data_IF_949170700584
#
_entry.id   IF_949170700584
#
_cell.length_a   1.000
_cell.length_b   1.000
_cell.length_c   1.000
_cell.angle_alpha   90.00
_cell.angle_beta   90.00
_cell.angle_gamma   90.00
#
_symmetry.space_group_name_H-M   'P 1'
#
loop_
_entity.id
_entity.type
_entity.pdbx_description
1 polymer ?
#
# COMPACT_ATOMS: atom_id res chain seq x y z
N UNK A 1 11.04 -20.22 15.67
CA UNK A 1 11.36 -19.58 14.05
C UNK A 1 10.71 -18.05 13.96
N UNK A 2 11.25 -16.99 13.03
CA UNK A 2 10.90 -15.80 13.03
C UNK A 2 10.94 -15.63 11.39
N UNK A 3 9.85 -14.45 11.04
CA UNK A 3 9.62 -13.93 9.66
C UNK A 3 9.78 -12.95 10.05
N UNK A 4 9.99 -12.09 9.17
CA UNK A 4 9.81 -10.44 8.94
C UNK A 4 9.20 -10.29 7.46
N UNK A 5 8.42 -9.35 7.10
CA UNK A 5 7.93 -9.45 5.88
C UNK A 5 7.42 -7.96 5.38
N UNK A 6 7.99 -7.35 4.18
CA UNK A 6 7.33 -6.15 4.06
C UNK A 6 6.00 -6.38 3.44
N UNK A 7 4.71 -5.84 3.59
CA UNK A 7 3.27 -5.76 2.65
C UNK A 7 2.90 -4.58 2.28
N UNK A 8 2.42 -4.41 1.40
CA UNK A 8 1.18 -3.41 0.66
C UNK A 8 0.19 -3.05 1.67
N UNK A 9 -0.26 -1.56 1.84
CA UNK A 9 -1.22 -0.96 3.16
C UNK A 9 -1.69 0.17 2.44
N UNK A 10 -2.21 1.02 2.74
CA UNK A 10 -2.73 2.57 2.49
C UNK A 10 -3.13 3.20 3.38
N UNK A 11 -2.97 4.41 3.27
CA UNK A 11 -3.02 5.24 4.69
C UNK A 11 -4.01 6.49 4.40
N UNK A 12 -4.88 7.32 4.95
CA UNK A 12 -5.06 8.87 4.58
C UNK A 12 -3.91 9.56 4.38
N UNK A 13 -4.02 10.87 3.05
CA UNK A 13 -3.00 11.80 3.19
C UNK A 13 -3.08 12.95 4.50
N UNK A 14 -3.88 12.51 5.17
CA UNK A 14 -4.16 13.43 6.57
C UNK A 14 -2.88 13.01 7.20
N UNK A 15 -3.25 11.25 7.66
CA UNK A 15 -2.74 10.49 8.58
C UNK A 15 -1.27 10.51 8.49
N UNK A 16 -0.94 10.43 7.08
CA UNK A 16 0.28 10.28 6.97
C UNK A 16 1.11 11.86 6.74
N UNK A 17 0.64 12.85 5.73
CA UNK A 17 1.12 14.29 6.83
C UNK A 17 1.05 14.49 8.44
N UNK A 18 0.68 14.21 8.90
CA UNK A 18 0.93 13.82 10.61
C UNK A 18 1.67 13.12 11.18
N UNK A 19 1.80 11.90 10.43
CA UNK A 19 3.18 11.30 11.31
C UNK A 19 4.04 11.85 10.75
N UNK A 20 4.30 12.05 9.40
CA UNK A 20 6.07 13.08 8.95
C UNK A 20 6.19 13.94 9.40
N UNK A 21 4.69 14.81 10.11
CA UNK A 21 5.30 15.91 10.85
C UNK A 21 6.25 15.54 12.36
N UNK A 22 5.19 14.33 13.37
CA UNK A 22 5.72 13.75 14.05
C UNK A 22 7.67 13.07 13.84
N UNK A 23 7.29 12.73 13.32
CA UNK A 23 8.45 12.19 12.80
C UNK A 23 9.82 13.36 12.50
N UNK A 24 9.34 14.37 12.18
CA UNK A 24 10.31 15.55 11.61
C UNK A 24 10.61 16.20 12.85
N UNK A 25 9.53 15.98 14.08
CA UNK A 25 9.15 16.62 15.03
C UNK A 25 10.36 16.04 15.97
N UNK A 26 10.28 14.75 15.89
CA UNK A 26 11.40 13.83 16.68
C UNK A 26 13.33 13.74 16.37
N UNK A 27 13.13 14.04 15.38
CA UNK A 27 14.48 14.02 14.58
C UNK A 27 14.70 15.72 15.15
N UNK A 28 14.00 16.76 15.10
CA UNK A 28 14.55 18.05 15.46
C UNK A 28 15.16 17.66 17.25
N UNK A 29 14.57 16.90 17.96
CA UNK A 29 14.68 17.13 19.17
C UNK A 29 16.26 16.03 19.87
N UNK A 30 16.25 15.29 18.74
CA UNK A 30 17.50 14.13 18.84
C UNK A 30 18.70 14.52 17.94
N UNK A 31 18.68 15.21 16.95
CA UNK A 31 19.68 15.84 15.67
C UNK A 31 19.54 17.22 15.45
N UNK A 32 19.88 17.84 16.49
CA UNK A 32 20.09 19.28 15.77
C UNK A 32 21.20 19.24 14.71
N UNK A 33 20.95 18.64 13.65
CA UNK A 33 22.53 18.50 12.80
C UNK A 33 22.62 20.37 12.41
N UNK A 34 24.08 20.31 12.64
CA UNK A 34 24.76 21.71 12.56
C UNK A 34 24.14 22.54 10.87
N UNK A 35 23.57 22.05 10.28
CA UNK A 35 22.39 22.89 9.26
C UNK A 35 21.28 23.26 9.60
N UNK A 36 20.44 22.63 10.92
CA UNK A 36 19.37 22.95 11.38
C UNK A 36 19.57 23.91 12.44
N UNK A 37 20.92 24.16 12.62
CA UNK A 37 21.51 25.33 13.61
C UNK A 37 21.82 26.20 12.94
N UNK A 38 22.36 26.54 11.67
CA UNK A 38 22.60 27.11 10.65
C UNK A 38 21.02 27.61 9.84
N UNK A 39 20.30 26.71 9.83
CA UNK A 39 19.27 27.40 9.27
C UNK A 39 18.02 28.36 9.99
N UNK A 40 18.32 27.48 11.21
CA UNK A 40 17.75 28.60 12.78
C UNK A 40 18.27 29.55 12.85
N UNK A 41 19.30 29.44 12.58
CA UNK A 41 20.38 31.39 12.96
C UNK A 41 20.18 32.05 11.04
N UNK A 42 19.96 31.64 10.30
CA UNK A 42 19.63 32.04 9.21
C UNK A 42 17.93 32.54 9.39
N UNK A 43 17.30 32.22 9.59
CA UNK A 43 16.31 32.46 10.04
C UNK A 43 15.86 33.76 11.16
N UNK A 44 17.28 33.40 11.83
CA UNK A 44 16.52 34.38 13.26
C UNK A 44 17.58 35.79 12.89
N UNK A 45 18.72 35.70 11.69
CA UNK A 45 19.31 37.36 10.85
C UNK A 45 17.69 37.65 10.05
N UNK A 46 17.65 36.64 9.14
CA UNK A 46 16.24 37.02 8.66
C UNK A 46 15.07 38.07 9.51
N UNK A 47 15.29 37.79 10.61
CA UNK A 47 13.67 38.42 11.67
C UNK A 47 14.68 39.37 11.93
N UNK A 48 16.05 39.74 12.43
CA UNK A 48 16.69 40.98 13.07
C UNK A 48 17.01 41.95 11.55
N UNK A 49 16.60 41.71 10.35
CA UNK A 49 16.66 42.18 9.25
C UNK A 49 15.40 43.43 9.25
N UNK A 50 14.44 42.48 9.59
CA UNK A 50 12.59 43.08 9.62
C UNK A 50 12.22 43.56 10.83
N UNK A 51 13.45 44.39 11.85
CA UNK A 51 12.23 45.01 12.58
C UNK A 51 11.54 46.61 12.53
N UNK A 52 10.20 45.43 11.54
CA UNK A 52 9.40 46.77 11.62
C UNK A 52 8.35 45.72 13.08
N UNK A 53 8.30 46.80 14.25
CA UNK A 53 7.82 46.13 15.30
C UNK A 53 6.41 45.82 15.35
N UNK A 54 5.97 44.32 15.23
CA UNK A 54 4.65 44.45 15.58
C UNK A 54 4.87 43.63 16.91
N UNK A 55 4.19 43.88 17.91
CA UNK A 55 4.30 43.46 19.10
C UNK A 55 3.50 41.69 18.82
N UNK A 56 3.71 41.33 20.05
CA UNK A 56 3.30 39.79 19.71
C UNK A 56 1.94 39.63 20.55
N UNK A 57 1.18 39.55 19.47
CA UNK A 57 -0.66 38.94 19.69
C UNK A 57 -0.04 37.29 20.67
N UNK A 58 0.21 37.45 21.85
CA UNK A 58 -0.40 36.39 22.17
C UNK A 58 -1.46 37.18 23.95
N UNK A 59 -2.36 36.69 24.28
CA UNK A 59 -3.75 37.07 25.35
C UNK A 59 -4.61 38.16 24.75
N UNK A 60 -5.27 37.48 23.59
CA UNK A 60 -6.86 37.86 23.53
C UNK A 60 -7.28 38.18 24.85
N UNK A 61 -7.45 39.09 25.76
CA UNK A 61 -7.80 39.02 27.06
C UNK A 61 -9.40 39.01 26.13
N UNK A 62 -10.79 38.32 27.12
CA UNK A 62 -11.51 38.07 26.65
C UNK A 62 -12.43 39.49 27.07
N UNK A 63 -12.52 40.50 26.08
CA UNK A 63 -13.22 41.40 26.41
C UNK A 63 -14.56 41.64 27.29
N UNK A 64 -15.21 42.13 27.64
CA UNK A 64 -16.54 42.20 28.32
C UNK A 64 -17.61 42.50 26.80
N UNK A 65 -18.41 41.46 26.68
CA UNK A 65 -19.22 41.57 25.58
C UNK A 65 -20.40 42.38 25.63
N UNK A 66 -20.39 43.40 25.15
CA UNK A 66 -21.26 44.08 24.69
C UNK A 66 -22.65 43.71 24.62
N UNK A 67 -23.88 43.64 25.24
CA UNK A 67 -25.01 43.02 25.24
C UNK A 67 -25.57 43.46 23.64
N UNK A 68 -25.84 42.47 22.91
CA UNK A 68 -26.41 42.94 21.43
C UNK A 68 -25.92 42.31 20.19
N UNK A 69 -24.50 41.63 20.32
CA UNK A 69 -24.77 40.36 19.18
C UNK A 69 -24.72 39.58 19.35
N UNK A 70 -25.88 39.10 18.18
CA UNK A 70 -26.45 37.66 18.18
C UNK A 70 -25.04 36.91 17.30
N UNK A 71 -25.35 36.11 18.74
CA UNK A 71 -24.18 34.41 18.24
C UNK A 71 -25.20 34.29 16.50
N UNK A 72 -23.85 34.06 15.87
CA UNK A 72 -25.00 33.30 14.70
C UNK A 72 -24.07 31.68 15.15
N UNK A 73 -25.18 31.18 15.98
CA UNK A 73 -25.47 29.20 16.29
C UNK A 73 -24.99 28.86 14.99
N UNK A 74 -25.38 28.84 13.82
CA UNK A 74 -24.32 28.38 12.97
C UNK A 74 -22.52 28.54 12.17
N UNK A 75 -22.11 29.32 13.01
CA UNK A 75 -20.80 30.12 12.78
C UNK A 75 -20.36 28.90 14.70
N UNK A 76 -20.91 29.30 15.17
CA UNK A 76 -20.18 28.88 16.99
C UNK A 76 -20.34 27.16 16.90
N UNK A 77 -21.72 26.83 16.17
CA UNK A 77 -21.42 24.93 16.12
C UNK A 77 -20.39 24.43 14.88
N UNK A 78 -20.29 25.41 14.07
CA UNK A 78 -19.08 24.85 13.07
C UNK A 78 -17.28 24.97 14.06
N UNK A 79 -17.26 26.15 14.10
CA UNK A 79 -16.48 26.15 14.91
C UNK A 79 -16.25 24.81 16.18
N UNK A 80 -17.24 24.57 16.99
CA UNK A 80 -17.48 23.46 18.08
C UNK A 80 -17.37 22.34 17.58
N UNK A 81 -17.68 21.90 16.26
CA UNK A 81 -17.55 21.06 15.64
C UNK A 81 -16.09 21.32 15.07
N UNK A 82 -15.03 21.74 14.76
CA UNK A 82 -13.94 21.89 14.00
C UNK A 82 -13.33 21.49 15.40
N UNK A 83 -13.33 22.30 16.24
CA UNK A 83 -12.53 21.63 17.73
C UNK A 83 -12.82 20.55 17.99
N UNK A 84 -13.82 19.89 17.91
CA UNK A 84 -14.01 18.75 18.74
C UNK A 84 -13.76 17.62 17.73
N UNK A 85 -13.28 17.73 16.09
CA UNK A 85 -12.53 17.19 14.97
C UNK A 85 -11.04 17.37 15.35
N UNK A 86 -10.50 18.28 15.79
CA UNK A 86 -9.38 18.82 15.90
C UNK A 86 -8.75 17.45 17.22
N UNK A 87 -10.01 18.07 18.15
CA UNK A 87 -9.30 17.27 19.34
C UNK A 87 -9.36 15.51 19.29
N UNK A 88 -10.79 15.14 18.82
CA UNK A 88 -10.79 13.42 18.26
C UNK A 88 -9.54 13.08 17.78
N UNK A 89 -8.87 13.58 16.56
CA UNK A 89 -7.87 13.61 15.76
C UNK A 89 -6.48 13.67 16.91
N UNK A 90 -6.08 14.76 17.77
CA UNK A 90 -5.38 14.26 18.30
C UNK A 90 -5.22 13.32 19.72
N UNK A 91 -6.30 13.32 20.32
CA UNK A 91 -6.44 11.77 20.57
C UNK A 91 -5.88 10.33 20.01
N UNK A 92 -6.26 10.72 19.21
CA UNK A 92 -6.31 9.53 18.10
C UNK A 92 -4.66 8.83 17.60
N UNK A 93 -4.10 10.26 17.65
CA UNK A 93 -2.66 9.88 17.17
C UNK A 93 -1.74 9.85 18.75
N UNK A 94 -2.33 10.02 19.57
CA UNK A 94 -1.47 10.27 20.87
C UNK A 94 -0.69 9.23 21.27
N UNK A 95 -0.96 8.55 21.13
CA UNK A 95 0.28 6.70 21.80
C UNK A 95 0.70 6.77 20.19
N UNK A 96 0.84 6.93 18.97
CA UNK A 96 1.49 6.84 17.80
C UNK A 96 2.67 7.66 18.16
N UNK A 97 2.05 9.29 18.72
CA UNK A 97 2.96 10.37 18.48
C UNK A 97 4.02 10.21 19.50
N UNK A 98 3.23 9.89 20.81
CA UNK A 98 4.46 9.28 22.11
C UNK A 98 5.73 8.20 22.12
N UNK A 99 5.02 7.40 21.30
CA UNK A 99 6.10 6.01 20.20
C UNK A 99 7.21 6.35 19.91
N UNK A 100 6.49 7.18 18.80
CA UNK A 100 7.77 8.22 17.41
C UNK A 100 8.46 8.85 18.25
N UNK A 101 8.03 10.17 19.73
CA UNK A 101 9.00 10.88 19.93
C UNK A 101 10.11 10.69 21.24
N UNK A 102 9.53 9.02 21.60
CA UNK A 102 9.96 8.50 22.26
C UNK A 102 11.59 7.04 21.97
N UNK A 103 10.57 6.61 20.72
CA UNK A 103 11.49 5.33 20.34
C UNK A 103 12.10 5.10 18.87
N UNK A 104 11.75 6.48 18.19
CA UNK A 104 12.38 6.61 17.01
C UNK A 104 13.56 6.24 16.45
N UNK A 105 13.94 6.62 17.93
CA UNK A 105 16.04 6.78 17.79
C UNK A 105 16.53 6.20 18.83
N UNK A 106 15.44 5.33 19.62
CA UNK A 106 15.76 4.38 20.69
C UNK A 106 17.10 3.34 20.19
N UNK A 107 17.55 2.56 21.05
CA UNK A 107 17.77 1.18 20.81
C UNK A 107 17.03 -0.13 21.59
N UNK A 108 16.64 -0.77 20.67
CA UNK A 108 16.23 -0.88 19.19
C UNK A 108 15.11 0.02 18.97
N UNK A 109 15.85 1.02 17.87
CA UNK A 109 14.77 1.66 17.08
C UNK A 109 13.43 1.80 16.40
N UNK A 110 12.46 2.46 16.81
CA UNK A 110 11.31 2.14 16.28
C UNK A 110 11.01 1.91 15.05
N UNK A 111 10.68 0.99 14.13
CA UNK A 111 10.36 1.30 12.60
C UNK A 111 9.43 2.04 11.80
N UNK A 112 9.12 2.95 11.89
CA UNK A 112 7.86 3.74 11.16
C UNK A 112 7.40 3.54 10.02
N UNK A 113 6.25 3.19 9.84
CA UNK A 113 5.23 3.00 8.44
C UNK A 113 6.33 4.00 7.70
N UNK A 114 6.43 3.84 6.35
CA UNK A 114 6.68 4.20 4.82
C UNK A 114 5.47 4.71 4.66
N UNK A 115 5.93 5.16 3.47
CA UNK A 115 5.31 5.79 1.84
C UNK A 115 5.88 4.44 0.92
N UNK A 116 5.15 4.34 0.00
CA UNK A 116 6.11 3.10 -1.32
C UNK A 116 7.15 4.27 -1.59
N UNK A 117 7.67 5.41 -2.01
CA UNK A 117 8.76 5.85 -2.26
C UNK A 117 9.73 5.49 -0.59
N UNK A 118 9.03 5.98 -0.17
CA UNK A 118 9.84 6.02 1.06
C UNK A 118 10.99 4.61 1.85
N UNK A 119 9.97 3.51 1.03
CA UNK A 119 10.27 2.15 1.45
C UNK A 119 11.33 1.48 0.38
N UNK A 120 11.43 2.11 -0.83
CA UNK A 120 12.44 1.84 -1.61
C UNK A 120 13.51 2.60 -2.22
N UNK A 121 12.96 4.27 -1.85
CA UNK A 121 14.16 5.14 -2.47
C UNK A 121 14.84 5.68 -0.58
N UNK A 122 15.72 4.78 -0.34
CA UNK A 122 16.23 4.98 1.15
C UNK A 122 16.91 6.15 1.62
N UNK A 123 17.29 6.74 0.09
CA UNK A 123 18.18 8.09 0.63
C UNK A 123 17.60 9.35 0.30
N UNK A 124 16.54 9.16 0.25
CA UNK A 124 15.79 10.55 -0.18
C UNK A 124 15.37 11.07 0.89
N UNK A 125 15.66 12.60 1.05
CA UNK A 125 15.67 13.65 2.22
C UNK A 125 13.91 13.80 2.60
N UNK A 126 13.27 13.84 1.66
CA UNK A 126 11.89 14.20 1.20
C UNK A 126 10.92 13.51 0.42
N UNK A 127 10.31 12.96 0.37
CA UNK A 127 8.87 12.36 -0.84
C UNK A 127 7.86 12.42 -0.51
N UNK A 128 7.71 13.91 0.29
CA UNK A 128 6.47 14.52 0.08
C UNK A 128 5.41 14.88 -1.23
N UNK A 129 6.20 15.67 -1.67
CA UNK A 129 5.55 15.55 -3.01
C UNK A 129 5.07 14.52 -4.24
N UNK A 130 6.25 13.72 -4.01
CA UNK A 130 6.07 12.12 -4.47
C UNK A 130 5.07 11.45 -4.18
N UNK A 131 5.03 11.71 -2.74
CA UNK A 131 3.63 10.84 -1.97
C UNK A 131 2.37 11.14 -2.60
N UNK A 132 2.04 12.79 -3.11
CA UNK A 132 0.87 13.26 -3.22
C UNK A 132 1.11 13.36 -5.05
N UNK A 133 2.11 12.18 -5.74
CA UNK A 133 1.60 12.12 -7.19
C UNK A 133 1.88 10.78 -7.17
N UNK A 134 1.33 10.02 -6.45
CA UNK A 134 1.08 8.24 -6.47
C UNK A 134 -0.38 8.60 -7.44
N UNK A 135 -0.60 7.74 -8.25
CA UNK A 135 -1.77 7.48 -8.84
C UNK A 135 -2.53 6.89 -8.10
N UNK A 136 -2.70 6.31 -6.82
CA UNK A 136 -3.77 5.82 -5.62
C UNK A 136 -4.28 7.63 -4.84
N UNK A 137 -3.37 8.68 -4.89
CA UNK A 137 -3.56 9.90 -4.20
C UNK A 137 -4.50 10.57 -5.61
N UNK A 138 -4.03 10.77 -6.80
CA UNK A 138 -4.58 11.31 -7.77
C UNK A 138 -6.23 10.40 -7.82
N UNK A 139 -6.17 9.27 -8.05
CA UNK A 139 -8.07 8.89 -8.19
C UNK A 139 -8.55 8.91 -6.98
N UNK A 140 -8.33 9.07 -5.66
CA UNK A 140 -8.89 9.60 -4.50
C UNK A 140 -8.94 10.90 -4.31
N UNK A 141 -8.25 11.61 -4.69
CA UNK A 141 -8.09 13.24 -4.38
C UNK A 141 -9.57 13.77 -5.32
N UNK A 142 -9.80 15.01 -5.06
CA UNK A 142 -11.58 16.11 -5.72
C UNK A 142 -10.27 16.83 -6.78
N UNK A 143 -10.82 16.09 -8.28
CA UNK A 143 -10.67 17.15 -8.81
C UNK A 143 -11.14 18.70 -8.87
N UNK A 144 -10.26 19.54 -9.04
CA UNK A 144 -10.74 20.76 -9.39
C UNK A 144 -12.16 21.45 -10.06
N UNK A 145 -13.36 21.57 -9.86
CA UNK A 145 -13.92 21.82 -10.85
C UNK A 145 -14.57 23.60 -10.83
N UNK A 146 -14.73 23.97 -12.12
CA UNK A 146 -15.49 25.74 -11.96
C UNK A 146 -16.61 24.92 -11.40
N UNK A 147 -17.08 25.56 -10.15
CA UNK A 147 -18.45 25.46 -10.37
C UNK A 147 -18.86 27.42 -9.46
N UNK A 148 -19.93 28.06 -8.68
CA UNK A 148 -20.46 29.08 -8.46
C UNK A 148 -20.28 28.92 -7.04
N UNK A 149 -20.10 28.08 -6.36
CA UNK A 149 -19.88 27.96 -4.81
C UNK A 149 -20.35 26.33 -4.61
N UNK A 150 -19.58 25.89 -3.15
CA UNK A 150 -19.82 24.49 -2.43
C UNK A 150 -21.43 24.31 -2.20
N UNK A 151 -21.99 24.85 -2.06
CA UNK A 151 -23.34 24.81 -1.35
C UNK A 151 -24.32 24.39 -2.04
N UNK A 152 -24.17 24.79 -3.64
CA UNK A 152 -25.44 24.89 -4.66
C UNK A 152 -24.86 23.77 -5.70
N UNK A 153 -23.07 23.17 -5.49
CA UNK A 153 -22.78 22.40 -6.48
C UNK A 153 -23.01 21.10 -5.82
N UNK A 154 -23.52 20.36 -6.67
CA UNK A 154 -23.89 18.70 -6.10
C UNK A 154 -22.22 18.21 -6.13
N UNK A 155 -21.61 18.14 -7.17
CA UNK A 155 -20.19 17.61 -7.55
C UNK A 155 -19.18 18.25 -5.69
N UNK A 156 -19.89 19.03 -5.42
CA UNK A 156 -18.58 19.82 -4.31
C UNK A 156 -19.26 19.17 -3.01
N UNK A 157 -20.53 18.43 -3.12
CA UNK A 157 -21.24 18.22 -1.92
C UNK A 157 -20.69 16.23 -1.76
N UNK A 158 -20.57 16.27 -3.17
CA UNK A 158 -20.30 14.99 -2.85
C UNK A 158 -18.54 14.84 -2.62
N UNK A 159 -18.08 15.61 -3.60
CA UNK A 159 -16.32 15.83 -2.94
C UNK A 159 -15.67 16.07 -1.67
N UNK A 160 -16.65 17.09 -1.26
CA UNK A 160 -16.43 17.05 0.50
C UNK A 160 -16.44 15.69 1.55
N UNK A 161 -16.97 14.47 0.65
CA UNK A 161 -17.31 13.13 1.57
C UNK A 161 -15.84 12.16 1.06
N UNK A 162 -15.20 12.85 -0.02
CA UNK A 162 -13.86 11.97 -0.38
C UNK A 162 -12.35 12.36 0.24
N UNK A 163 -11.70 11.21 0.50
CA UNK A 163 -10.50 11.01 1.69
C UNK A 163 -10.02 10.57 0.80
N UNK A 164 -8.49 11.81 0.78
CA UNK A 164 -7.06 11.70 -0.30
C UNK A 164 -6.44 10.24 0.07
N UNK A 165 -6.01 9.38 -0.47
CA UNK A 165 -5.54 8.26 0.11
C UNK A 165 -3.72 7.34 -0.41
N UNK A 166 -3.17 6.80 -0.20
CA UNK A 166 -2.15 6.72 -0.47
C UNK A 166 -1.52 5.21 0.21
N UNK A 167 -0.24 4.74 -0.84
CA UNK A 167 0.09 3.19 -0.51
C UNK A 167 1.11 3.73 0.42
N UNK A 168 1.01 2.57 1.05
CA UNK A 168 2.25 2.60 2.41
C UNK A 168 2.57 1.03 2.42
N UNK A 169 4.03 1.33 3.07
CA UNK A 169 4.63 -0.09 3.14
C UNK A 169 4.86 -0.20 4.90
N UNK A 170 4.14 -1.27 4.97
CA UNK A 170 4.20 -1.74 6.47
C UNK A 170 5.11 -3.31 6.68
N UNK A 171 5.55 -3.86 7.80
CA UNK A 171 5.97 -4.57 7.83
C UNK A 171 5.15 -5.59 8.84
N UNK A 172 5.23 -7.03 9.04
CA UNK A 172 4.57 -8.09 9.41
C UNK A 172 6.03 -8.42 9.98
N UNK A 173 5.75 -8.73 11.48
CA UNK A 173 7.01 -9.51 12.40
C UNK A 173 6.25 -10.76 13.09
N UNK A 174 6.35 -11.90 12.49
CA UNK A 174 5.97 -13.26 13.20
C UNK A 174 7.01 -14.13 13.74
N UNK A 175 6.84 -15.00 15.36
CA UNK A 175 7.39 -15.78 15.90
C UNK A 175 6.51 -16.86 16.09
N UNK A 176 6.52 -18.03 15.30
CA UNK A 176 6.67 -19.31 16.18
C UNK A 176 7.34 -19.68 17.06
N UNK A 177 6.75 -19.92 18.15
CA UNK A 177 7.66 -20.26 19.45
C UNK A 177 7.42 -21.50 19.14
N UNK A 178 6.34 -22.55 18.69
CA UNK A 178 5.97 -23.91 19.09
C UNK A 178 5.15 -24.36 17.80
N UNK A 179 4.26 -25.27 18.08
CA UNK A 179 3.17 -26.22 17.57
C UNK A 179 1.58 -25.05 17.72
N UNK A 180 1.68 -24.40 18.82
CA UNK A 180 0.68 -24.24 19.39
C UNK A 180 0.09 -22.56 19.65
N UNK A 181 1.52 -22.23 19.60
CA UNK A 181 1.99 -20.43 20.20
C UNK A 181 2.99 -19.70 18.99
N UNK A 182 2.07 -18.88 18.71
CA UNK A 182 2.54 -17.54 17.67
C UNK A 182 2.21 -16.22 18.69
N UNK A 183 3.44 -15.45 18.24
CA UNK A 183 3.22 -14.41 18.39
C UNK A 183 3.38 -13.49 16.86
N UNK A 184 2.40 -12.42 16.89
CA UNK A 184 3.08 -11.54 15.95
C UNK A 184 2.50 -10.20 16.03
N UNK A 185 3.16 -9.01 15.39
CA UNK A 185 3.08 -7.58 15.29
C UNK A 185 3.13 -7.13 14.16
N UNK A 186 2.41 -6.42 13.89
CA UNK A 186 1.69 -4.90 12.33
C UNK A 186 1.56 -4.32 12.92
N UNK A 187 2.08 -3.19 12.53
CA UNK A 187 1.22 -1.76 12.43
C UNK A 187 0.08 -1.49 12.55
N UNK A 188 -0.80 -0.91 13.47
CA UNK A 188 -1.85 0.02 13.22
C UNK A 188 -2.24 1.07 12.46
N UNK A 189 -2.92 1.29 11.99
CA UNK A 189 -3.73 2.37 10.91
C UNK A 189 -3.40 3.44 12.26
N UNK A 190 -3.20 4.62 11.57
CA UNK A 190 -2.79 6.18 12.67
C UNK A 190 -4.09 6.59 12.68
N UNK A 191 -4.45 7.24 13.52
CA UNK A 191 -5.47 8.02 14.21
C UNK A 191 -6.81 7.04 14.11
N UNK A 192 -7.00 6.16 14.13
CA UNK A 192 -8.23 5.25 14.29
C UNK A 192 -8.73 4.78 15.11
N UNK A 193 -9.23 4.93 16.29
CA UNK A 193 -9.67 4.00 17.54
C UNK A 193 -11.12 4.04 16.72
N UNK A 194 -11.41 4.18 15.53
CA UNK A 194 -12.75 3.16 16.03
C UNK A 194 -11.95 1.98 14.82
N UNK A 195 -13.00 1.36 15.03
CA UNK A 195 -12.69 -0.62 14.49
C UNK A 195 -13.02 -0.56 12.78
N UNK A 196 -11.89 -0.26 11.90
CA UNK A 196 -11.70 -0.27 10.79
C UNK A 196 -12.02 -1.80 10.10
N UNK A 197 -12.86 -1.95 8.83
CA UNK A 197 -13.06 -3.24 8.15
C UNK A 197 -11.52 -4.14 7.39
N UNK A 198 -10.67 -3.13 6.79
CA UNK A 198 -10.00 -2.52 6.18
C UNK A 198 -8.66 -3.09 7.14
N UNK A 199 -8.71 -3.16 8.69
CA UNK A 199 -7.57 -3.42 9.46
C UNK A 199 -6.82 -4.65 9.64
N UNK A 200 -5.76 -5.20 9.06
CA UNK A 200 -5.38 -6.56 9.51
C UNK A 200 -5.89 -7.58 11.03
N UNK A 201 -5.54 -6.68 11.62
CA UNK A 201 -6.10 -7.18 13.38
C UNK A 201 -7.99 -7.56 13.12
N UNK A 202 -8.61 -6.69 12.03
CA UNK A 202 -10.09 -6.71 12.63
C UNK A 202 -10.19 -7.63 11.42
N UNK A 203 -10.00 -8.21 9.99
CA UNK A 203 -10.10 -8.73 9.56
C UNK A 203 -9.91 -10.51 9.79
N UNK A 204 -8.47 -10.47 10.05
CA UNK A 204 -7.88 -11.44 10.99
C UNK A 204 -9.43 -11.99 11.78
N UNK A 205 -9.93 -11.20 12.75
CA UNK A 205 -10.80 -11.78 13.89
C UNK A 205 -11.73 -11.85 13.32
N UNK A 206 -12.41 -11.37 12.39
CA UNK A 206 -13.66 -11.59 11.53
C UNK A 206 -13.64 -13.09 10.96
N UNK A 207 -12.52 -12.98 10.63
CA UNK A 207 -12.05 -14.52 9.55
C UNK A 207 -12.02 -15.86 10.54
N UNK A 208 -11.40 -15.52 11.68
CA UNK A 208 -11.31 -16.30 13.21
C UNK A 208 -12.15 -17.03 13.74
N UNK A 209 -13.46 -15.77 13.49
CA UNK A 209 -14.99 -15.64 14.40
C UNK A 209 -15.77 -17.19 13.72
N UNK A 210 -15.15 -16.92 11.92
CA UNK A 210 -16.28 -17.79 11.08
C UNK A 210 -15.61 -19.22 10.72
N UNK A 211 -14.17 -18.89 11.14
CA UNK A 211 -13.50 -20.30 10.93
C UNK A 211 -14.07 -21.27 11.31
N UNK A 212 -14.08 -22.58 10.95
CA UNK A 212 -14.49 -23.61 11.37
C UNK A 212 -13.51 -24.52 12.67
N UNK A 213 -14.51 -25.10 13.22
CA UNK A 213 -14.01 -25.52 14.53
C UNK A 213 -13.01 -26.43 13.72
N UNK A 214 -11.35 -26.21 13.89
CA UNK A 214 -10.46 -27.60 13.53
C UNK A 214 -9.81 -26.86 12.35
N UNK A 215 -10.25 -25.69 11.64
CA UNK A 215 -9.46 -24.98 10.42
C UNK A 215 -8.20 -23.91 10.81
N UNK A 216 -8.05 -23.40 12.12
CA UNK A 216 -6.86 -23.63 12.76
C UNK A 216 -6.35 -24.52 13.73
N UNK A 217 -5.64 -25.81 13.44
CA UNK A 217 -5.33 -27.10 14.11
C UNK A 217 -3.71 -26.95 14.56
N UNK A 218 -2.82 -26.11 14.16
CA UNK A 218 -1.78 -25.67 14.34
C UNK A 218 -1.17 -23.64 14.55
N UNK A 219 -0.61 -23.69 15.12
CA UNK A 219 0.00 -22.19 15.11
C UNK A 219 0.57 -22.26 13.48
N UNK A 220 1.10 -23.24 12.57
CA UNK A 220 1.53 -22.52 11.61
C UNK A 220 0.35 -22.30 10.32
N UNK A 221 -0.65 -23.00 11.01
CA UNK A 221 -2.20 -22.36 9.96
C UNK A 221 -2.58 -21.47 10.23
N UNK A 222 -2.44 -20.80 11.60
CA UNK A 222 -2.58 -19.45 11.46
C UNK A 222 -1.98 -18.74 11.37
N UNK A 223 -0.38 -18.69 11.28
CA UNK A 223 0.53 -18.08 10.38
C UNK A 223 0.46 -17.72 8.83
N UNK A 224 -0.27 -18.76 8.50
CA UNK A 224 -0.82 -18.58 6.80
C UNK A 224 -1.44 -17.76 6.63
N UNK A 225 -2.45 -18.25 7.64
CA UNK A 225 -3.94 -16.82 7.86
C UNK A 225 -3.69 -15.75 7.95
N UNK A 226 -2.31 -15.49 8.66
CA UNK A 226 -1.99 -14.12 8.91
C UNK A 226 -1.27 -13.35 7.73
N UNK A 227 -0.26 -14.16 7.42
CA UNK A 227 0.42 -14.09 5.60
C UNK A 227 -0.45 -13.83 4.53
N UNK A 228 -1.28 -14.39 4.64
CA UNK A 228 -2.34 -14.47 3.41
C UNK A 228 -3.34 -12.77 4.05
N UNK A 229 -3.67 -13.35 4.52
CA UNK A 229 -4.48 -11.47 5.30
C UNK A 229 -3.93 -10.32 4.93
N UNK A 230 -2.49 -10.20 5.34
CA UNK A 230 -1.35 -8.89 4.76
C UNK A 230 -1.25 -8.52 3.56
N UNK A 231 -0.93 -10.13 2.77
CA UNK A 231 -0.66 -10.22 1.45
C UNK A 231 -2.13 -9.88 0.54
N UNK A 232 -3.55 -9.86 1.22
CA UNK A 232 -4.55 -9.72 0.40
C UNK A 232 -4.93 -8.28 0.29
N UNK A 233 -4.68 -6.83 1.01
CA UNK A 233 -5.27 -5.64 1.61
C UNK A 233 -5.07 -4.90 0.02
N UNK A 234 -4.52 -5.40 -0.72
CA UNK A 234 -4.48 -4.43 -2.28
C UNK A 234 -5.31 -5.26 -3.54
N UNK A 235 -5.48 -6.54 -3.25
CA UNK A 235 -6.33 -6.92 -4.14
C UNK A 235 -7.57 -7.12 -3.60
N UNK A 236 -8.03 -7.25 -2.23
CA UNK A 236 -9.26 -7.95 -1.47
C UNK A 236 -10.72 -6.74 -2.46
N UNK A 237 -11.28 -7.47 -3.69
CA UNK A 237 -12.31 -6.65 -4.14
C UNK A 237 -13.75 -6.67 -3.62
N UNK A 238 -13.32 -7.49 -2.60
CA UNK A 238 -14.96 -8.43 -2.03
C UNK A 238 -15.29 -7.49 -0.27
N UNK A 239 -14.15 -6.68 -0.11
CA UNK A 239 -14.82 -5.66 0.90
C UNK A 239 -15.22 -4.66 0.09
N UNK A 240 -16.39 -4.59 -0.28
CA UNK A 240 -17.02 -3.40 -0.49
C UNK A 240 -17.36 -2.15 1.01
N UNK A 241 -16.68 -2.27 1.73
CA UNK A 241 -16.90 -1.64 2.91
C UNK A 241 -16.22 0.37 2.08
N UNK A 242 -16.94 1.53 2.96
CA UNK A 242 -16.89 2.87 2.19
C UNK A 242 -15.73 3.60 2.22
N UNK A 243 -15.05 2.98 3.27
CA UNK A 243 -13.35 3.20 3.40
C UNK A 243 -12.29 2.75 2.68
N UNK A 244 -11.94 1.57 2.42
CA UNK A 244 -11.16 0.95 1.62
C UNK A 244 -11.17 1.24 -0.02
N UNK A 245 -10.10 1.96 -0.56
CA UNK A 245 -10.30 1.85 -2.06
C UNK A 245 -9.67 0.69 -2.83
N UNK A 246 -10.22 0.41 -3.59
CA UNK A 246 -9.79 -0.61 -4.68
C UNK A 246 -8.96 -0.25 -5.49
N UNK A 247 -7.54 -0.71 -4.68
CA UNK A 247 -6.26 -0.02 -5.70
C UNK A 247 -5.90 -0.78 -6.77
N UNK A 248 -6.41 -1.70 -6.98
CA UNK A 248 -6.20 -2.47 -8.28
C UNK A 248 -7.50 -1.85 -9.51
N UNK A 249 -8.59 -1.32 -8.94
CA UNK A 249 -9.02 -0.49 -10.31
C UNK A 249 -8.90 0.98 -10.07
N UNK A 250 -8.14 1.68 -8.90
CA UNK A 250 -7.67 2.93 -9.45
C UNK A 250 -5.97 2.80 -9.92
N UNK A 251 -5.71 1.90 -9.92
CA UNK A 251 -4.55 1.53 -11.26
C UNK A 251 -4.77 1.51 -12.66
N UNK A 252 -5.65 0.66 -12.98
CA UNK A 252 -6.49 0.07 -14.09
C UNK A 252 -6.93 1.73 -14.82
N UNK A 253 -7.81 2.53 -13.63
CA UNK A 253 -8.60 3.69 -14.49
C UNK A 253 -7.18 4.88 -14.19
N UNK A 254 -5.98 4.59 -13.59
CA UNK A 254 -4.86 5.64 -13.93
C UNK A 254 -4.49 5.40 -15.66
N UNK A 255 -4.24 4.50 -15.56
CA UNK A 255 -3.85 3.96 -17.02
C UNK A 255 -4.56 3.93 -18.17
N UNK A 256 -5.81 3.76 -18.23
CA UNK A 256 -6.64 4.57 -18.81
C UNK A 256 -7.07 5.66 -19.19
N UNK A 257 -6.97 5.98 -18.11
CA UNK A 257 -6.79 7.61 -18.17
C UNK A 257 -5.86 8.36 -18.94
N UNK A 258 -4.29 7.91 -19.01
CA UNK A 258 -3.60 8.14 -19.63
C UNK A 258 -3.43 7.47 -21.36
N UNK A 259 -3.84 6.42 -21.23
CA UNK A 259 -4.19 6.18 -22.81
C UNK A 259 -5.26 6.78 -23.35
N UNK A 260 -5.95 7.20 -23.24
CA UNK A 260 -6.72 8.01 -23.52
C UNK A 260 -6.43 9.15 -24.09
N UNK A 261 -5.54 10.31 -22.97
CA UNK A 261 -4.84 11.33 -23.09
C UNK A 261 -3.95 10.95 -24.13
N UNK A 262 -2.88 9.79 -24.52
CA UNK A 262 -2.82 9.82 -25.42
C UNK A 262 -3.26 9.61 -26.91
N UNK A 263 -4.32 9.20 -27.09
CA UNK A 263 -5.09 8.82 -28.11
C UNK A 263 -5.86 10.35 -28.38
N UNK A 264 -5.75 11.14 -27.52
CA UNK A 264 -6.25 12.04 -27.51
C UNK A 264 -5.08 13.38 -28.42
N UNK A 265 -4.09 13.24 -28.35
CA UNK A 265 -2.93 14.07 -28.40
C UNK A 265 -2.52 13.36 -29.53
N UNK A 266 -2.42 12.16 -30.16
CA UNK A 266 -2.49 11.37 -30.84
C UNK A 266 -3.10 12.21 -32.21
N UNK A 267 -4.39 12.26 -32.10
CA UNK A 267 -5.40 12.51 -33.07
C UNK A 267 -5.40 14.10 -33.04
N UNK A 268 -5.31 14.62 -32.18
CA UNK A 268 -4.90 16.41 -32.30
C UNK A 268 -3.35 16.76 -33.49
N UNK A 269 -2.23 15.82 -32.75
CA UNK A 269 -1.29 16.27 -33.79
C UNK A 269 -1.42 15.02 -35.25
N UNK A 270 -2.23 14.33 -35.35
CA UNK A 270 -3.20 14.45 -36.83
C UNK A 270 -3.62 15.93 -37.69
N UNK A 271 -4.89 16.22 -37.16
CA UNK A 271 -4.93 17.10 -37.49
C UNK A 271 -4.39 18.46 -37.66
N UNK A 272 -3.84 18.80 -36.40
CA UNK A 272 -2.87 20.10 -36.82
C UNK A 272 -1.62 19.88 -38.31
N UNK A 273 -1.07 18.69 -38.38
CA UNK A 273 -0.23 18.15 -39.37
C UNK A 273 -0.65 18.06 -40.53
N UNK A 274 -2.39 17.70 -40.92
CA UNK A 274 -2.85 17.99 -41.94
C UNK A 274 -3.39 19.49 -42.33
N UNK A 275 -3.73 20.53 -40.90
CA UNK A 275 -4.19 21.52 -41.45
C UNK A 275 -2.59 22.18 -41.80
N UNK A 276 -1.56 22.21 -41.29
CA UNK A 276 -0.40 22.87 -41.70
C UNK A 276 0.00 21.97 -42.97
N UNK A 277 -0.07 20.94 -43.46
CA UNK A 277 0.14 20.40 -44.81
C UNK A 277 -0.77 20.90 -45.66
N UNK A 278 -2.11 21.30 -45.33
CA UNK A 278 -2.69 22.04 -46.38
C UNK A 278 -2.58 23.55 -46.47
N UNK A 279 -2.80 24.40 -45.68
CA UNK A 279 -1.98 25.83 -45.81
C UNK A 279 -0.60 25.87 -46.31
N UNK A 280 0.11 25.42 -46.43
CA UNK A 280 1.57 25.34 -47.09
C UNK A 280 0.98 25.59 -48.66
N UNK A 281 0.71 24.37 -48.94
CA UNK A 281 0.31 23.77 -50.70
C UNK A 281 -0.81 24.57 -51.27
N UNK A 282 -1.72 25.85 -50.05
CA UNK A 282 -2.30 26.76 -50.72
C UNK A 282 -1.70 28.30 -50.69
N UNK A 283 -0.64 28.19 -50.40
CA UNK A 283 0.65 29.32 -50.68
C UNK A 283 0.04 30.87 -49.67
N UNK A 284 -0.64 29.96 -48.69
CA UNK A 284 -1.14 31.01 -48.02
C UNK A 284 -0.74 31.82 -46.67
N UNK A 285 0.02 33.28 -46.81
CA UNK A 285 1.22 33.58 -46.34
C UNK A 285 0.63 33.30 -45.08
N UNK A 286 1.95 32.47 -44.42
CA UNK A 286 2.19 32.00 -42.31
C UNK A 286 2.95 33.36 -42.02
N UNK A 287 1.86 34.05 -41.33
CA UNK A 287 2.44 34.78 -40.06
C UNK A 287 3.15 33.79 -39.40
N UNK A 288 4.23 34.14 -38.86
CA UNK A 288 5.27 33.40 -37.81
C UNK A 288 4.21 32.90 -36.58
N UNK A 289 2.68 33.16 -36.39
CA UNK A 289 2.27 33.24 -35.15
C UNK A 289 1.23 32.09 -35.32
N UNK A 290 0.60 31.60 -36.02
CA UNK A 290 -0.33 30.47 -36.41
C UNK A 290 -0.50 29.33 -35.24
N UNK A 291 -1.76 29.81 -34.75
CA UNK A 291 -1.79 28.72 -33.65
C UNK A 291 -1.56 27.29 -33.90
N UNK A 292 -1.52 26.59 -34.81
CA UNK A 292 -1.83 25.26 -35.73
C UNK A 292 0.30 25.19 -35.02
N UNK A 293 0.72 25.98 -35.44
CA UNK A 293 2.28 25.67 -35.67
C UNK A 293 2.97 25.81 -34.30
N UNK A 294 2.42 26.78 -33.21
CA UNK A 294 2.48 26.83 -31.72
C UNK A 294 2.53 25.45 -30.87
N UNK A 295 0.56 24.95 -31.41
CA UNK A 295 0.56 23.67 -30.77
C UNK A 295 1.40 22.37 -31.29
N UNK A 296 1.79 22.36 -32.73
CA UNK A 296 3.09 21.69 -33.09
C UNK A 296 4.42 21.54 -32.53
N UNK A 297 4.95 22.84 -32.30
CA UNK A 297 6.43 22.86 -31.79
C UNK A 297 5.93 22.88 -30.04
N UNK A 298 4.86 22.96 -29.70
CA UNK A 298 4.67 22.39 -28.02
C UNK A 298 4.11 21.39 -27.50
N UNK A 299 5.80 20.79 -26.85
CA UNK A 299 5.87 19.26 -26.57
C UNK A 299 5.17 19.17 -25.06
N UNK A 300 5.11 20.15 -24.52
CA UNK A 300 4.70 19.85 -23.23
C UNK A 300 3.54 19.35 -22.32
N UNK A 301 2.16 18.95 -23.22
CA UNK A 301 1.60 18.32 -22.58
C UNK A 301 2.17 16.58 -22.82
N UNK A 302 2.48 16.22 -23.87
CA UNK A 302 3.13 15.20 -24.21
C UNK A 302 4.16 14.79 -23.05
N UNK A 303 5.19 15.57 -23.16
CA UNK A 303 6.03 15.47 -22.00
C UNK A 303 5.65 15.25 -20.21
N UNK A 304 4.14 15.93 -19.80
CA UNK A 304 3.31 15.90 -18.91
C UNK A 304 2.82 14.67 -18.79
N UNK A 305 2.84 13.75 -19.83
CA UNK A 305 1.32 12.59 -19.74
C UNK A 305 2.55 11.77 -19.94
N UNK A 306 3.74 11.62 -20.25
CA UNK A 306 5.21 10.48 -20.39
C UNK A 306 5.53 10.63 -19.24
N UNK A 307 5.51 11.56 -18.18
CA UNK A 307 5.74 12.11 -16.56
C UNK A 307 5.41 11.02 -15.85
N UNK A 308 3.53 11.28 -16.09
CA UNK A 308 2.72 10.81 -15.50
C UNK A 308 2.68 9.27 -15.52
N UNK A 309 2.58 8.44 -16.79
CA UNK A 309 2.51 7.12 -17.13
C UNK A 309 4.37 6.32 -16.69
N UNK A 310 5.33 7.17 -17.13
CA UNK A 310 6.93 7.06 -16.18
C UNK A 310 6.44 6.89 -14.32
N UNK A 311 5.64 8.13 -13.52
CA UNK A 311 5.71 7.75 -12.23
C UNK A 311 4.87 6.34 -12.08
N UNK A 312 3.57 6.15 -12.49
CA UNK A 312 2.76 5.02 -12.82
C UNK A 312 3.43 3.63 -12.77
N UNK A 313 4.51 3.56 -13.97
CA UNK A 313 5.44 2.91 -14.03
C UNK A 313 6.37 2.19 -12.67
N UNK A 314 7.17 3.43 -11.74
CA UNK A 314 7.78 3.16 -11.13
C UNK A 314 7.03 2.68 -9.44
N UNK A 315 5.69 3.64 -9.54
CA UNK A 315 4.99 2.59 -8.58
C UNK A 315 4.53 1.26 -8.74
N UNK A 316 4.03 0.69 -9.71
CA UNK A 316 3.99 -0.29 -9.88
C UNK A 316 5.19 -1.57 -9.92
N UNK A 317 6.58 -0.64 -10.44
CA UNK A 317 7.81 -1.75 -10.45
C UNK A 317 7.71 -1.64 -9.04
N UNK A 318 7.71 -1.03 -7.73
CA UNK A 318 8.62 -1.02 -6.45
C UNK A 318 7.30 -1.81 -5.59
N UNK A 319 5.82 -1.80 -6.29
CA UNK A 319 4.86 -3.19 -5.51
C UNK A 319 5.57 -4.36 -5.62
N UNK A 320 5.62 -4.49 -7.23
CA UNK A 320 6.24 -5.75 -7.56
C UNK A 320 7.59 -6.22 -6.83
N UNK A 321 8.16 -5.43 -6.59
CA UNK A 321 9.56 -5.77 -6.14
C UNK A 321 9.11 -6.33 -4.32
N UNK A 322 8.19 -5.79 -4.16
CA UNK A 322 7.90 -5.79 -2.60
C UNK A 322 6.91 -7.29 -2.58
N UNK A 323 6.33 -7.43 -3.72
CA UNK A 323 5.50 -8.42 -3.67
C UNK A 323 6.64 -10.02 -3.79
N UNK A 324 7.16 -9.42 -4.94
CA UNK A 324 8.45 -10.97 -4.63
C UNK A 324 9.02 -10.94 -3.66
N UNK A 325 9.30 -10.05 -2.59
CA UNK A 325 10.10 -9.98 -1.28
C UNK A 325 9.03 -10.86 -0.55
N UNK A 326 7.62 -10.23 -0.59
CA UNK A 326 6.82 -11.54 0.26
C UNK A 326 7.04 -12.65 -0.39
N UNK A 327 6.73 -12.99 -1.60
CA UNK A 327 7.13 -14.20 -2.43
C UNK A 327 8.07 -14.90 -1.92
N UNK A 328 8.87 -14.57 -1.70
CA UNK A 328 10.49 -15.64 -1.36
C UNK A 328 10.54 -15.01 0.17
N UNK A 329 9.89 -14.78 1.12
CA UNK A 329 9.83 -14.97 2.66
C UNK A 329 8.85 -16.14 2.50
N UNK A 330 7.66 -16.02 2.22
CA UNK A 330 6.77 -17.37 2.48
C UNK A 330 7.49 -18.44 1.65
N UNK A 331 7.68 -18.57 0.55
CA UNK A 331 8.66 -19.75 -0.04
C UNK A 331 9.38 -20.62 1.34
N UNK A 332 10.56 -19.75 2.05
CA UNK A 332 11.29 -20.04 3.29
C UNK A 332 10.51 -20.37 4.32
N UNK A 333 9.31 -19.67 4.03
CA UNK A 333 8.45 -20.08 5.33
C UNK A 333 7.65 -21.54 4.96
N UNK A 334 7.22 -21.73 3.79
CA UNK A 334 6.27 -23.22 3.61
C UNK A 334 7.53 -24.66 3.49
N UNK A 335 8.89 -23.94 3.04
CA UNK A 335 9.65 -25.13 2.95
C UNK A 335 10.17 -25.34 4.34
N UNK A 336 10.09 -24.65 5.47
CA UNK A 336 10.23 -24.92 6.90
C UNK A 336 9.11 -25.85 7.27
N UNK A 337 7.98 -25.63 6.95
CA UNK A 337 6.56 -26.20 7.42
C UNK A 337 6.61 -27.52 6.63
N UNK A 338 7.04 -27.59 5.13
CA UNK A 338 7.43 -29.10 4.46
C UNK A 338 8.27 -29.60 5.59
N UNK A 339 9.29 -29.18 5.88
CA UNK A 339 10.34 -30.22 6.69
C UNK A 339 9.88 -30.58 7.87
N UNK A 340 9.08 -29.64 8.94
CA UNK A 340 7.94 -29.99 10.00
C UNK A 340 7.35 -31.21 9.81
N UNK A 341 5.99 -31.00 9.09
CA UNK A 341 4.98 -31.44 8.54
C UNK A 341 5.35 -32.42 8.21
N UNK A 342 5.94 -33.20 6.54
CA UNK A 342 5.66 -34.00 5.78
C UNK A 342 6.31 -35.46 6.76
N UNK A 343 7.40 -35.58 8.04
CA UNK A 343 7.58 -36.60 8.73
C UNK A 343 6.31 -37.25 9.49
N UNK A 344 5.34 -36.26 9.52
CA UNK A 344 3.95 -36.76 10.17
C UNK A 344 2.71 -37.06 9.41
N UNK A 345 2.90 -36.64 7.85
CA UNK A 345 1.95 -37.89 6.80
C UNK A 345 2.79 -38.82 6.38
N UNK A 346 3.92 -38.97 6.06
CA UNK A 346 4.96 -40.25 6.17
C UNK A 346 4.32 -41.78 6.87
N UNK A 347 4.58 -41.14 8.56
CA UNK A 347 4.67 -42.08 9.63
C UNK A 347 3.57 -43.20 9.82
N UNK A 348 2.81 -43.94 8.31
CA UNK A 348 2.39 -44.98 7.89
C UNK A 348 3.12 -45.50 7.37
N UNK A 349 4.19 -46.52 7.84
CA UNK A 349 3.97 -47.79 6.56
C UNK A 349 2.81 -49.10 6.66
N UNK A 350 2.46 -49.28 5.83
CA UNK A 350 1.46 -50.14 6.47
C UNK A 350 2.08 -51.69 7.00
N UNK A 351 1.81 -51.85 8.14
CA UNK A 351 2.40 -53.49 8.86
C UNK A 351 2.11 -54.62 7.40
N UNK A 352 3.36 -54.70 6.95
CA UNK A 352 2.98 -55.89 5.93
C UNK A 352 3.28 -56.98 6.63
N UNK A 353 1.69 -57.52 6.48
CA UNK A 353 1.28 -58.89 7.05
C UNK A 353 2.31 -59.79 7.13
N UNK A 354 3.18 -59.97 7.64
CA UNK A 354 3.96 -61.34 7.84
C UNK A 354 3.26 -62.12 7.11
N UNK A 355 3.18 -62.95 5.97
CA UNK A 355 2.43 -64.03 5.54
C UNK A 355 3.35 -64.80 5.95
N UNK A 356 3.55 -65.85 7.44
CA UNK A 356 4.53 -66.78 7.76
C UNK A 356 4.59 -67.45 6.90
N UNK A 357 5.74 -68.35 6.49
CA UNK A 357 5.83 -69.51 5.44
C UNK A 357 5.72 -71.11 6.54
N UNK A 358 4.72 -71.83 6.38
CA UNK A 358 4.43 -72.84 7.00
C UNK A 358 5.31 -73.74 6.63
N UNK A 359 5.74 -74.37 7.53
CA UNK A 359 6.58 -75.93 7.10
C UNK A 359 6.38 -76.40 9.27
N UNK A 360 5.88 -77.64 8.84
CA UNK A 360 5.96 -78.45 10.40
C UNK A 360 7.23 -78.44 10.80
N UNK A 361 6.72 -78.71 12.34
CA UNK A 361 7.36 -79.97 12.82
C UNK A 361 7.84 -80.12 14.30
N UNK A 362 7.68 -80.95 15.43
CA UNK A 362 8.18 -80.78 16.64
C UNK A 362 8.09 -79.94 18.04
N UNK A 363 7.45 -80.89 18.53
CA UNK A 363 7.78 -81.44 20.44
C UNK A 363 8.51 -80.77 20.98
N UNK A 364 7.65 -80.33 22.41
CA UNK A 364 8.55 -80.33 23.38
C UNK A 364 8.35 -79.41 24.70
N UNK A 365 7.22 -79.61 25.38
CA UNK A 365 7.09 -79.22 26.76
C UNK A 365 7.34 -78.75 27.81
N UNK A 366 6.75 -77.95 28.59
CA UNK A 366 6.65 -77.95 29.93
C UNK A 366 6.08 -75.94 29.98
N UNK A 367 4.78 -75.51 30.69
CA UNK A 367 4.49 -75.74 31.73
C UNK A 367 5.28 -74.00 32.30
N UNK A 368 4.67 -72.91 32.83
CA UNK A 368 4.04 -72.57 34.35
C UNK A 368 3.10 -70.92 33.90
N UNK A 369 1.83 -71.16 34.81
CA UNK A 369 1.38 -69.89 34.93
C UNK A 369 1.97 -68.84 35.78
N UNK A 370 1.81 -67.88 35.61
CA UNK A 370 1.36 -66.74 36.22
C UNK A 370 0.48 -65.37 35.76
N UNK A 371 -0.60 -65.28 35.97
CA UNK A 371 -1.52 -63.88 36.66
C UNK A 371 -0.78 -62.82 35.84
N UNK A 372 -1.93 -62.34 35.19
CA UNK A 372 -2.80 -61.25 35.34
C UNK A 372 -1.96 -60.10 35.38
N UNK A 373 -1.74 -59.12 34.64
CA UNK A 373 -2.15 -57.38 35.04
C UNK A 373 -2.73 -57.04 33.68
N UNK A 374 -4.12 -57.14 33.78
CA UNK A 374 -4.95 -56.63 32.41
C UNK A 374 -4.30 -55.17 32.62
N UNK A 375 -3.66 -54.08 32.19
CA UNK A 375 -3.49 -52.79 31.70
C UNK A 375 -4.30 -52.73 30.32
N UNK A 376 -5.38 -52.59 30.05
CA UNK A 376 -6.31 -52.39 29.02
C UNK A 376 -6.21 -50.86 28.46
N UNK A 377 -5.36 -51.00 27.46
CA UNK A 377 -5.16 -50.16 26.48
C UNK A 377 -5.98 -50.22 25.52
N UNK A 378 -7.26 -49.45 25.20
CA UNK A 378 -7.77 -49.20 24.20
C UNK A 378 -7.11 -49.27 23.08
N UNK A 379 -7.14 -50.04 22.10
CA UNK A 379 -6.57 -50.08 20.53
C UNK A 379 -6.95 -48.69 20.19
N UNK A 380 -8.26 -48.43 19.87
CA UNK A 380 -9.00 -47.72 19.12
C UNK A 380 -8.76 -46.14 19.13
N UNK A 381 -8.44 -45.85 20.04
CA UNK A 381 -8.50 -44.14 20.34
C UNK A 381 -7.18 -43.55 20.32
N UNK A 382 -6.07 -44.24 19.87
CA UNK A 382 -4.48 -43.92 19.28
C UNK A 382 -4.48 -44.16 17.91
N UNK A 383 -5.50 -44.73 17.38
CA UNK A 383 -5.33 -44.89 16.01
C UNK A 383 -6.49 -43.57 15.17
N UNK A 384 -7.27 -43.03 15.40
CA UNK A 384 -8.17 -41.86 15.90
C UNK A 384 -7.71 -40.59 15.76
N UNK A 385 -6.78 -40.66 16.82
CA UNK A 385 -6.16 -39.16 17.38
C UNK A 385 -4.56 -38.74 16.12
N UNK A 386 -4.14 -40.21 15.74
CA UNK A 386 -2.72 -40.05 14.48
C UNK A 386 -3.96 -40.21 13.38
N UNK A 387 -4.78 -40.35 13.05
CA UNK A 387 -5.24 -39.90 11.68
C UNK A 387 -5.87 -38.35 11.66
N UNK A 388 -6.39 -38.11 13.06
CA UNK A 388 -6.74 -36.47 12.93
C UNK A 388 -5.45 -35.53 12.70
N UNK A 389 -4.72 -36.32 13.70
CA UNK A 389 -3.10 -35.78 13.17
C UNK A 389 -2.74 -35.11 11.91
N UNK A 390 -2.74 -36.63 10.94
CA UNK A 390 -2.81 -36.30 9.62
C UNK A 390 -2.96 -35.97 8.76
N UNK A 391 -4.73 -35.91 8.85
CA UNK A 391 -5.32 -35.01 8.30
C UNK A 391 -5.15 -33.66 8.62
N UNK A 392 -4.70 -33.46 9.34
CA UNK A 392 -3.78 -31.97 10.02
C UNK A 392 -3.01 -31.53 9.06
N UNK A 393 -1.99 -31.99 9.60
CA UNK A 393 -1.07 -32.59 8.58
C UNK A 393 -1.22 -31.80 7.04
N UNK A 394 -1.74 -32.74 6.32
CA UNK A 394 -2.33 -32.87 4.88
C UNK A 394 -3.05 -31.21 4.64
N UNK A 395 -3.77 -30.83 5.57
CA UNK A 395 -4.50 -30.00 5.22
C UNK A 395 -3.36 -28.56 5.26
N UNK A 396 -2.48 -28.81 6.42
CA UNK A 396 -1.36 -27.50 6.59
C UNK A 396 -0.71 -27.43 4.91
N UNK A 397 -0.52 -28.44 4.56
CA UNK A 397 0.36 -28.39 3.20
C UNK A 397 -0.69 -28.20 2.44
N UNK A 398 -1.49 -28.72 2.11
CA UNK A 398 -2.53 -27.98 1.58
C UNK A 398 -2.55 -27.01 0.93
N UNK A 399 -2.59 -25.99 2.07
CA UNK A 399 -2.56 -24.66 2.64
C UNK A 399 -1.78 -23.58 2.01
N UNK A 400 -0.37 -24.35 2.36
CA UNK A 400 0.67 -23.83 1.84
C UNK A 400 1.05 -23.61 0.79
N UNK A 401 0.76 -24.63 -0.18
CA UNK A 401 0.51 -24.65 -1.88
C UNK A 401 -0.37 -23.33 -2.31
N UNK A 402 -1.78 -23.57 -2.10
CA UNK A 402 -3.08 -22.43 -2.21
C UNK A 402 -2.17 -20.87 -1.78
N UNK A 403 -1.20 -20.76 -0.98
CA UNK A 403 -1.43 -19.95 -0.79
C UNK A 403 0.04 -19.15 -1.35
N UNK A 404 1.19 -20.02 -1.94
CA UNK A 404 2.08 -19.27 -3.07
C UNK A 404 1.41 -19.77 -4.25
N UNK A 405 0.61 -20.32 -4.16
CA UNK A 405 -0.60 -20.03 -5.68
C UNK A 405 -1.28 -18.81 -5.56
N UNK A 406 -1.72 -18.27 -4.77
CA UNK A 406 -2.58 -17.02 -4.58
C UNK A 406 -1.96 -16.02 -5.01
N UNK A 407 -0.51 -16.16 -3.86
CA UNK A 407 0.92 -15.15 -4.29
C UNK A 407 1.29 -14.68 -5.92
N UNK A 408 1.55 -15.81 -6.45
CA UNK A 408 1.82 -15.47 -7.79
C UNK A 408 1.08 -15.11 -8.61
N UNK A 409 -0.59 -15.57 -8.29
CA UNK A 409 -1.74 -14.99 -9.29
C UNK A 409 -1.57 -13.64 -9.35
N UNK A 410 -1.41 -13.18 -7.65
CA UNK A 410 -1.54 -11.45 -7.25
C UNK A 410 -0.42 -10.52 -7.72
N UNK A 411 0.66 -11.20 -8.23
CA UNK A 411 2.30 -10.64 -8.55
C UNK A 411 1.78 -10.46 -10.52
N UNK A 412 1.22 -11.91 -11.09
CA UNK A 412 0.55 -11.69 -12.09
C UNK A 412 -0.28 -10.39 -12.74
N UNK A 413 -1.21 -10.14 -11.65
CA UNK A 413 -2.46 -9.24 -12.14
C UNK A 413 -1.07 -8.01 -11.74
N UNK A 414 -0.52 -7.52 -10.66
CA UNK A 414 0.97 -6.48 -11.01
C UNK A 414 1.51 -6.36 -12.15
N UNK A 415 2.27 -7.56 -12.59
CA UNK A 415 2.83 -7.43 -13.68
C UNK A 415 1.92 -6.99 -15.33
N UNK A 416 0.76 -7.45 -15.28
CA UNK A 416 -0.36 -7.07 -16.33
C UNK A 416 -0.32 -5.78 -16.36
N UNK A 417 -0.93 -5.02 -15.04
CA UNK A 417 -0.87 -3.49 -14.89
C UNK A 417 0.62 -2.91 -15.37
N UNK A 418 1.44 -3.53 -15.37
CA UNK A 418 3.06 -2.75 -15.55
C UNK A 418 3.64 -3.39 -17.38
N UNK A 419 2.71 -4.23 -17.44
CA UNK A 419 2.75 -3.93 -19.14
C UNK A 419 1.72 -3.46 -19.55
N UNK A 420 0.58 -3.39 -19.27
CA UNK A 420 -0.25 -2.18 -19.68
C UNK A 420 0.52 -1.17 -19.45
N UNK A 421 0.72 0.05 -18.32
CA UNK A 421 1.34 0.95 -18.68
C UNK A 421 2.69 1.39 -19.15
N UNK A 422 3.70 0.18 -19.58
CA UNK A 422 4.60 0.36 -20.52
C UNK A 422 4.30 0.39 -21.91
N UNK A 423 2.93 -0.45 -22.20
CA UNK A 423 2.61 -0.05 -23.64
C UNK A 423 2.03 1.17 -23.73
N UNK A 424 1.28 2.31 -22.96
CA UNK A 424 1.08 3.20 -23.15
C UNK A 424 2.41 4.36 -23.19
N UNK A 425 3.11 3.79 -22.27
CA UNK A 425 4.69 5.07 -22.00
C UNK A 425 5.34 4.46 -23.73
N UNK A 426 5.60 3.57 -23.89
CA UNK A 426 5.75 3.48 -25.55
C UNK A 426 5.59 4.36 -26.62
N UNK A 427 3.78 4.36 -26.49
CA UNK A 427 2.95 5.08 -27.69
C UNK A 427 3.12 6.24 -27.30
N UNK A 428 3.11 7.01 -25.76
CA UNK A 428 3.42 8.34 -25.50
C UNK A 428 5.18 8.91 -26.43
N UNK A 429 6.04 7.95 -25.87
CA UNK A 429 7.83 8.05 -26.58
C UNK A 429 7.18 8.08 -28.29
N UNK A 430 6.48 7.29 -28.57
CA UNK A 430 6.28 7.60 -30.42
C UNK A 430 5.44 8.93 -30.64
N UNK A 431 4.69 8.87 -29.99
CA UNK A 431 4.02 10.40 -30.55
C UNK A 431 4.84 11.26 -30.24
N UNK A 432 5.69 11.25 -29.29
CA UNK A 432 6.75 12.84 -28.96
C UNK A 432 7.42 12.30 -29.88
N UNK A 433 8.16 11.52 -30.37
CA UNK A 433 9.47 11.42 -31.48
C UNK A 433 8.23 11.58 -33.01
N UNK A 434 7.80 11.61 -33.04
CA UNK A 434 6.75 11.96 -34.16
C UNK A 434 6.41 13.85 -34.32
N UNK A 435 5.90 14.06 -33.06
CA UNK A 435 5.72 15.54 -32.98
C UNK A 435 7.46 16.07 -33.18
N UNK A 436 8.39 15.98 -32.34
CA UNK A 436 10.04 16.71 -32.78
C UNK A 436 10.32 16.08 -34.16
N UNK A 437 9.65 15.35 -34.44
CA UNK A 437 10.20 15.35 -36.23
C UNK A 437 9.33 16.36 -36.96
N UNK A 438 8.22 16.46 -36.99
CA UNK A 438 6.76 17.57 -37.06
C UNK A 438 7.78 18.59 -37.30
N UNK A 439 7.81 18.83 -36.11
CA UNK A 439 8.80 20.07 -35.34
C UNK A 439 9.80 20.62 -36.13
N UNK A 440 10.79 19.67 -36.18
CA UNK A 440 12.07 19.80 -37.41
C UNK A 440 11.48 20.29 -38.62
N UNK A 441 10.46 19.80 -39.11
CA UNK A 441 10.56 19.24 -40.62
C UNK A 441 10.20 21.06 -40.78
N UNK A 442 8.94 21.18 -39.90
CA UNK A 442 8.57 22.44 -40.15
C UNK A 442 9.34 23.65 -39.97
N UNK A 443 10.39 23.98 -39.02
CA UNK A 443 11.28 24.68 -38.72
C UNK A 443 12.72 24.88 -39.61
N UNK A 444 12.71 23.62 -40.50
CA UNK A 444 13.71 23.33 -41.71
C UNK A 444 12.70 24.05 -42.92
N UNK A 445 11.63 24.36 -42.91
CA UNK A 445 10.47 24.97 -44.13
C UNK A 445 10.99 26.31 -43.79
N UNK A 446 10.87 26.80 -42.45
CA UNK A 446 11.12 28.16 -42.02
C UNK A 446 12.02 28.68 -42.73
N UNK A 447 13.44 28.37 -41.99
CA UNK A 447 14.85 28.41 -42.44
C UNK A 447 14.86 28.84 -43.75
N UNK A 448 14.44 27.72 -44.30
CA UNK A 448 14.47 27.82 -46.25
C UNK A 448 13.86 28.90 -46.75
N UNK A 449 13.06 29.31 -46.15
CA UNK A 449 12.20 30.79 -46.22
C UNK A 449 12.72 32.17 -45.99
N UNK A 450 13.95 31.84 -44.79
CA UNK A 450 14.38 33.09 -44.84
C UNK A 450 15.40 32.92 -45.15
N UNK A 451 16.43 32.48 -45.63
CA UNK A 451 17.49 32.31 -46.57
C UNK A 451 17.24 32.44 -47.89
#
# INVERSE_FOLDING_TARGET
MVLFMPYLHWETDRGRARSAKIVKGARKYNLSSIRDVVDRAKNRLARTETHVTVAPSWESQPQPSTPGQHIDRRRALGHALRCASALLEAMNSHVEEQLTMRYLHAEPPLHPRRTLDQAYYGVLRSTGARDRDQAVYRGTTTQPHQCVGPEACPQCKEDIRKTPRILMVDQLWLWCLDEKTIITSFPRRWGRNRPDSSAIYKSLGTRLRHARRGESSSAYDLALMIIDETSRVFFDRTKTDTDQPNLVELFNAAIRDLTYKQTAAFNQLLIYTHLASRDYRRQRYLSSDGPTQNHLLNINPEGELLKEVKDTQDELHIMIRIKEQHQAVVESFVKHIRRAVTPLVRAHRPFAAQTSPGWDAALGAASLERSGLHHSQDPDLGGIREEQQRQSAQRTLNKTDVLLEDIDERIGELRALQQNAQNTSSALKDLLTLKQHQAGVIEAREAVKQA
#
